data_IF_083787417191
#
_entry.id   IF_083787417191
#
_cell.length_a   1.000
_cell.length_b   1.000
_cell.length_c   1.000
_cell.angle_alpha   90.00
_cell.angle_beta   90.00
_cell.angle_gamma   90.00
#
_symmetry.space_group_name_H-M   'P 1'
#
loop_
_entity.id
_entity.type
_entity.pdbx_description
1 polymer ?
#
# COMPACT_ATOMS: atom_id res chain seq x y z
N UNK A 1 -12.76 -6.45 -21.36
CA UNK A 1 -12.16 -6.47 -19.52
C UNK A 1 -11.78 -5.15 -19.33
N UNK A 2 -12.43 -4.79 -18.15
CA UNK A 2 -12.41 -3.32 -17.13
C UNK A 2 -11.29 -2.56 -17.55
N UNK A 3 -10.97 -1.18 -18.00
CA UNK A 3 -10.19 -0.44 -17.97
C UNK A 3 -9.35 -0.21 -16.73
N UNK A 4 -8.70 -1.06 -16.27
CA UNK A 4 -8.12 -1.16 -14.86
C UNK A 4 -6.98 0.09 -14.32
N UNK A 5 -6.34 0.89 -15.62
CA UNK A 5 -6.20 1.42 -15.40
C UNK A 5 -7.11 3.23 -14.94
N UNK A 6 -8.35 3.07 -15.79
CA UNK A 6 -9.11 3.92 -15.81
C UNK A 6 -9.90 3.78 -13.98
N UNK A 7 -9.98 2.23 -13.67
CA UNK A 7 -10.35 2.20 -12.45
C UNK A 7 -9.68 2.63 -11.33
N UNK A 8 -8.43 2.06 -11.44
CA UNK A 8 -7.63 2.51 -10.57
C UNK A 8 -7.28 4.32 -10.54
N UNK A 9 -7.33 5.18 -11.85
CA UNK A 9 -7.39 6.60 -11.71
C UNK A 9 -8.48 6.97 -10.75
N UNK A 10 -9.51 6.65 -10.79
CA UNK A 10 -10.72 6.82 -10.62
C UNK A 10 -10.88 6.48 -8.73
N UNK A 11 -9.91 5.76 -8.40
CA UNK A 11 -9.90 5.08 -6.78
C UNK A 11 -8.74 5.96 -6.48
N UNK A 12 -7.88 6.21 -7.10
CA UNK A 12 -6.61 7.28 -6.18
C UNK A 12 -6.90 8.59 -6.42
N UNK A 13 -7.67 9.24 -7.77
CA UNK A 13 -8.38 10.81 -7.88
C UNK A 13 -7.50 11.35 -8.69
N UNK A 14 -6.70 10.06 -9.60
CA UNK A 14 -5.85 10.95 -10.59
C UNK A 14 -4.70 9.69 -11.35
N UNK A 15 -4.43 9.98 -12.80
CA UNK A 15 -4.10 8.77 -13.45
C UNK A 15 -2.70 8.28 -12.38
N UNK A 16 -2.84 6.78 -12.29
CA UNK A 16 -1.39 6.52 -11.63
C UNK A 16 0.05 6.66 -12.55
N UNK A 17 1.24 6.44 -12.03
CA UNK A 17 2.42 6.86 -12.56
C UNK A 17 2.81 5.26 -12.50
N UNK A 18 3.05 5.13 -14.30
CA UNK A 18 3.46 4.18 -14.98
C UNK A 18 5.25 3.97 -14.51
N UNK A 19 5.77 2.54 -14.38
CA UNK A 19 5.13 1.61 -14.72
C UNK A 19 4.23 1.18 -13.29
N UNK A 20 3.44 0.18 -13.10
CA UNK A 20 2.50 -0.52 -12.08
C UNK A 20 1.75 -1.74 -12.51
N UNK A 21 1.48 -2.64 -11.49
CA UNK A 21 0.74 -3.72 -11.65
C UNK A 21 -0.41 -4.06 -10.43
N UNK A 22 -1.51 -4.57 -10.74
CA UNK A 22 -2.20 -4.86 -9.18
C UNK A 22 -1.53 -6.13 -8.58
N UNK A 23 -1.30 -5.41 -7.26
CA UNK A 23 -0.77 -6.10 -6.44
C UNK A 23 -2.00 -7.18 -5.07
N UNK A 24 -2.60 -6.39 -5.07
CA UNK A 24 -4.24 -7.08 -4.70
C UNK A 24 -5.52 -6.88 -4.93
N UNK A 25 -6.14 -7.50 -4.76
CA UNK A 25 -7.84 -7.34 -4.94
C UNK A 25 -8.93 -7.40 -3.43
N UNK A 26 -9.54 -6.84 -3.54
CA UNK A 26 -10.80 -7.15 -2.77
C UNK A 26 -11.96 -8.64 -3.58
N UNK A 27 -12.59 -8.93 -2.49
CA UNK A 27 -13.71 -10.26 -2.89
C UNK A 27 -14.46 -10.02 -4.08
N UNK A 28 -14.75 -8.50 -4.43
CA UNK A 28 -15.49 -8.18 -5.57
C UNK A 28 -14.36 -7.99 -6.70
N UNK A 29 -13.45 -8.43 -6.67
CA UNK A 29 -12.35 -8.07 -8.11
C UNK A 29 -11.54 -6.88 -7.73
N UNK A 30 -11.79 -6.31 -7.20
CA UNK A 30 -11.28 -4.60 -7.72
C UNK A 30 -9.92 -4.40 -6.89
N UNK A 31 -9.16 -3.92 -7.75
CA UNK A 31 -7.86 -3.37 -6.86
C UNK A 31 -7.70 -2.86 -5.37
N UNK A 32 -7.22 -3.48 -4.45
CA UNK A 32 -7.27 -2.74 -3.20
C UNK A 32 -5.72 -1.96 -3.02
N UNK A 33 -4.68 -2.78 -4.30
CA UNK A 33 -3.45 -2.21 -4.10
C UNK A 33 -2.65 -2.72 -5.19
N UNK A 34 -2.08 -1.64 -5.62
CA UNK A 34 -0.78 -1.06 -6.82
C UNK A 34 0.63 -1.44 -6.04
N UNK A 35 1.24 -1.85 -7.11
CA UNK A 35 2.91 -2.34 -6.82
C UNK A 35 3.40 -0.97 -7.71
N UNK A 36 4.46 -0.94 -7.43
CA UNK A 36 5.26 0.29 -8.79
C UNK A 36 6.78 -0.25 -8.46
N UNK A 37 7.93 -0.08 -9.26
CA UNK A 37 9.00 -0.36 -9.02
C UNK A 37 9.80 0.93 -9.09
N UNK A 38 10.98 0.63 -8.10
CA UNK A 38 11.72 2.00 -7.40
C UNK A 38 11.75 2.74 -8.32
N UNK A 39 11.45 2.70 -10.05
CA UNK A 39 12.09 3.67 -10.79
C UNK A 39 11.41 3.58 -11.85
N UNK A 40 10.34 4.89 -12.49
CA UNK A 40 9.25 5.48 -12.82
C UNK A 40 9.57 5.06 -14.12
N UNK A 41 8.88 5.27 -15.34
CA UNK A 41 9.33 5.26 -16.15
C UNK A 41 9.93 6.86 -17.33
N UNK A 42 9.58 7.23 -16.43
CA UNK A 42 10.58 8.49 -16.68
C UNK A 42 12.15 8.68 -16.13
N UNK A 43 12.50 7.77 -15.54
CA UNK A 43 13.12 7.34 -14.38
C UNK A 43 13.22 8.01 -12.92
N UNK A 44 12.42 9.04 -12.54
CA UNK A 44 12.36 9.47 -11.54
C UNK A 44 12.47 8.21 -9.90
N UNK A 45 13.28 8.30 -9.44
CA UNK A 45 13.19 7.25 -7.81
C UNK A 45 11.68 7.43 -7.04
N UNK A 46 11.10 6.30 -7.12
CA UNK A 46 9.81 5.88 -6.55
C UNK A 46 9.40 5.05 -4.90
N UNK A 47 9.91 5.82 -3.89
CA UNK A 47 10.35 4.94 -2.57
C UNK A 47 9.40 3.71 -2.33
N UNK A 48 8.10 4.21 -3.01
CA UNK A 48 6.56 3.48 -2.56
C UNK A 48 6.90 2.35 -3.31
N UNK A 49 7.09 1.08 -3.05
CA UNK A 49 6.23 -0.25 -3.31
C UNK A 49 5.14 -0.49 -3.74
N UNK A 50 4.18 -0.26 -2.75
CA UNK A 50 2.67 -1.21 -2.19
C UNK A 50 2.01 0.26 -1.88
N UNK A 51 1.30 0.43 -2.63
CA UNK A 51 -0.18 1.91 -3.01
C UNK A 51 -1.18 1.35 -2.91
N UNK A 52 -1.89 1.75 -1.60
CA UNK A 52 -3.43 1.90 -1.33
C UNK A 52 -4.44 2.16 -1.93
N UNK A 53 -5.01 1.72 -3.16
CA UNK A 53 -6.11 2.47 -3.74
C UNK A 53 -7.55 2.32 -3.58
N UNK A 54 -8.01 1.22 -3.07
CA UNK A 54 -9.37 1.35 -2.56
C UNK A 54 -9.94 2.12 -1.92
N UNK A 55 -11.26 3.33 -1.92
CA UNK A 55 -11.32 4.28 -1.14
C UNK A 55 -11.85 3.93 -0.17
N UNK A 56 -12.41 2.94 0.04
CA UNK A 56 -13.14 2.47 1.70
C UNK A 56 -12.01 2.39 2.68
N UNK A 57 -10.77 1.62 2.43
CA UNK A 57 -9.55 1.26 3.01
C UNK A 57 -8.92 2.21 3.47
N UNK A 58 -8.85 3.60 2.12
CA UNK A 58 -8.24 4.92 2.66
C UNK A 58 -8.36 5.51 3.43
N UNK A 59 -10.15 5.80 3.66
CA UNK A 59 -10.81 6.38 4.38
C UNK A 59 -10.63 6.25 5.92
N UNK A 60 -10.41 4.64 5.93
CA UNK A 60 -10.41 4.06 7.34
C UNK A 60 -9.25 4.17 7.88
N UNK A 61 -8.41 3.77 7.09
CA UNK A 61 -6.74 4.02 7.51
C UNK A 61 -6.70 5.35 8.07
N UNK A 62 -7.48 6.58 7.48
CA UNK A 62 -7.02 7.71 7.38
C UNK A 62 -7.99 8.51 8.80
N UNK A 63 -8.88 7.23 9.03
CA UNK A 63 -9.45 7.28 10.63
C UNK A 63 -8.52 6.87 11.78
N UNK A 64 -7.76 5.87 11.35
CA UNK A 64 -7.38 5.27 12.46
C UNK A 64 -5.73 6.03 12.60
N UNK A 65 -4.78 6.79 11.41
CA UNK A 65 -4.57 7.88 11.78
C UNK A 65 -4.53 9.39 12.59
N UNK A 66 -6.05 9.73 12.25
CA UNK A 66 -6.66 11.27 12.77
C UNK A 66 -6.62 10.39 14.47
N UNK A 67 -7.06 9.58 14.63
CA UNK A 67 -7.14 8.79 15.61
C UNK A 67 -5.79 8.34 16.68
N UNK A 68 -4.67 9.12 16.10
CA UNK A 68 -3.17 9.06 16.92
C UNK A 68 -2.35 7.55 16.51
N UNK A 69 -2.70 6.45 15.63
CA UNK A 69 -2.22 5.00 15.91
C UNK A 69 -1.02 4.74 15.13
N UNK A 70 -0.79 6.09 14.24
CA UNK A 70 0.57 5.87 14.19
C UNK A 70 1.79 6.37 15.09
N UNK A 71 0.94 7.32 16.20
CA UNK A 71 2.08 7.58 17.30
C UNK A 71 2.08 6.68 18.29
N UNK A 72 0.97 5.86 18.83
CA UNK A 72 1.07 4.82 19.59
C UNK A 72 1.63 3.75 18.65
N UNK A 73 1.63 3.59 17.63
CA UNK A 73 2.49 2.16 16.49
C UNK A 73 4.07 2.40 17.20
N UNK A 74 4.90 3.83 16.76
CA UNK A 74 5.88 4.15 17.08
C UNK A 74 5.93 3.75 18.55
N UNK A 75 5.34 4.41 19.52
CA UNK A 75 5.77 4.08 20.68
C UNK A 75 5.44 3.04 21.46
N UNK A 76 4.92 1.99 20.58
CA UNK A 76 5.19 0.52 20.97
C UNK A 76 6.46 -0.48 20.62
N UNK A 77 6.78 0.32 19.55
CA UNK A 77 8.45 0.23 18.77
C UNK A 77 9.01 -0.30 19.73
N UNK A 78 9.16 1.65 20.57
CA UNK A 78 10.47 1.73 21.48
C UNK A 78 10.22 0.79 22.80
N UNK A 79 9.28 0.58 23.04
CA UNK A 79 8.61 -0.46 24.70
C UNK A 79 9.00 -1.26 24.27
N UNK A 80 8.74 -2.48 22.97
CA UNK A 80 8.40 -3.93 22.63
C UNK A 80 9.81 -4.08 21.76
N UNK A 81 10.82 -4.65 22.73
CA UNK A 81 11.86 -5.31 21.64
C UNK A 81 11.34 -5.85 20.87
N UNK A 82 10.56 -7.37 21.27
CA UNK A 82 10.54 -7.94 19.72
C UNK A 82 9.76 -7.84 18.83
N UNK A 83 9.04 -7.04 19.36
CA UNK A 83 7.78 -6.73 18.11
C UNK A 83 8.57 -5.46 16.77
N UNK A 84 9.84 -4.71 17.82
CA UNK A 84 11.01 -4.01 16.99
C UNK A 84 11.74 -4.81 15.93
N UNK A 85 11.79 -6.12 16.36
CA UNK A 85 12.97 -6.70 15.65
C UNK A 85 12.40 -7.47 14.52
N UNK A 86 10.70 -7.62 14.57
CA UNK A 86 9.66 -8.23 13.77
C UNK A 86 9.47 -7.03 12.62
N UNK A 87 9.59 -6.02 13.09
CA UNK A 87 9.29 -4.59 12.15
C UNK A 87 10.31 -4.30 11.24
N UNK A 88 11.54 -4.77 11.81
CA UNK A 88 12.70 -4.48 10.94
C UNK A 88 12.87 -5.47 9.72
N UNK A 89 12.55 -7.01 10.46
CA UNK A 89 12.70 -8.31 9.65
C UNK A 89 11.44 -7.93 8.30
N UNK A 90 9.98 -7.26 8.62
CA UNK A 90 9.53 -7.34 7.64
C UNK A 90 10.25 -5.58 6.57
N UNK A 91 10.65 -4.73 7.66
CA UNK A 91 10.80 -3.42 6.84
C UNK A 91 12.39 -4.05 5.60
N UNK A 92 13.21 -5.02 5.88
CA UNK A 92 14.02 -5.69 5.01
C UNK A 92 13.50 -6.26 4.06
N UNK A 93 12.05 -7.56 4.50
CA UNK A 93 12.02 -7.71 3.38
C UNK A 93 10.94 -6.85 2.44
N UNK A 94 10.45 -6.17 2.90
CA UNK A 94 10.26 -4.85 1.96
C UNK A 94 10.83 -4.42 1.28
N UNK A 95 11.98 -3.71 1.24
CA UNK A 95 12.86 -3.46 0.76
C UNK A 95 13.66 -4.48 -0.64
N UNK A 96 13.92 -5.59 -0.22
CA UNK A 96 14.02 -6.35 -1.21
C UNK A 96 12.94 -7.22 -2.09
N UNK A 97 11.69 -7.08 -1.71
CA UNK A 97 10.64 -7.23 -2.68
C UNK A 97 10.87 -5.69 -3.41
N UNK A 98 11.14 -4.40 -3.40
CA UNK A 98 10.90 -3.24 -4.12
C UNK A 98 12.72 -3.33 -4.73
N UNK A 99 13.48 -3.64 -4.38
CA UNK A 99 14.40 -4.25 -5.44
C UNK A 99 14.04 -5.31 -6.38
N UNK A 100 13.52 -6.34 -6.12
CA UNK A 100 13.10 -7.42 -7.00
C UNK A 100 11.98 -7.01 -8.07
N UNK A 101 10.99 -5.60 -7.64
CA UNK A 101 10.09 -5.18 -8.94
C UNK A 101 11.22 -4.59 -9.39
N UNK A 102 12.02 -3.73 -9.13
CA UNK A 102 13.27 -2.90 -10.14
C UNK A 102 13.76 -4.11 -10.70
N UNK A 103 14.16 -5.37 -10.82
CA UNK A 103 15.05 -6.04 -11.39
C UNK A 103 15.86 -6.03 -10.88
N UNK A 104 16.26 -5.73 -9.24
CA UNK A 104 17.62 -5.58 -8.36
C UNK A 104 18.35 -4.35 -8.56
N UNK A 105 17.82 -3.31 -9.11
CA UNK A 105 18.03 -1.80 -9.33
C UNK A 105 17.32 -1.48 -8.04
N UNK A 106 17.58 -0.64 -7.23
CA UNK A 106 16.74 0.10 -6.24
C UNK A 106 17.70 1.53 -5.75
N UNK A 107 17.20 2.65 -6.35
CA UNK A 107 17.44 3.87 -5.93
C UNK A 107 16.95 4.32 -4.66
N UNK A 108 16.18 3.59 -3.84
CA UNK A 108 15.23 4.12 -2.64
C UNK A 108 16.04 3.53 -1.57
N UNK A 109 16.79 2.22 -1.71
CA UNK A 109 17.25 1.39 -1.00
C UNK A 109 17.44 1.51 0.54
N UNK A 110 17.58 2.72 1.09
CA UNK A 110 18.03 3.36 2.35
C UNK A 110 16.63 3.67 3.10
N UNK A 111 15.42 3.83 2.09
CA UNK A 111 14.01 3.95 2.72
C UNK A 111 13.36 2.45 3.12
N UNK A 112 12.42 2.40 3.84
CA UNK A 112 11.83 1.20 3.91
C UNK A 112 10.56 1.80 3.37
N UNK A 113 9.58 0.98 4.72
CA UNK A 113 8.15 0.67 4.07
C UNK A 113 7.21 2.22 3.91
N UNK A 114 6.96 3.35 4.61
CA UNK A 114 6.23 4.54 4.12
C UNK A 114 7.50 5.59 3.79
N UNK A 115 8.67 4.99 3.45
CA UNK A 115 9.66 5.83 2.84
C UNK A 115 10.37 6.30 3.77
N UNK A 116 9.97 5.83 5.05
CA UNK A 116 10.84 5.94 6.19
C UNK A 116 12.70 5.45 6.48
N UNK A 117 13.08 6.12 7.39
CA UNK A 117 14.67 5.26 7.45
C UNK A 117 14.95 4.57 8.34
N UNK A 118 13.60 3.99 9.28
CA UNK A 118 13.81 3.63 10.96
C UNK A 118 12.44 3.66 10.82
N UNK A 119 11.90 2.16 10.94
CA UNK A 119 10.37 2.05 11.64
C UNK A 119 10.16 2.36 12.58
N UNK A 120 10.72 2.98 13.97
CA UNK A 120 10.24 4.11 14.84
C UNK A 120 9.72 4.94 14.24
N UNK A 121 10.20 5.47 12.88
CA UNK A 121 9.99 6.99 12.32
C UNK A 121 8.72 7.16 11.37
N UNK A 122 8.02 5.46 11.53
CA UNK A 122 6.69 5.30 10.86
C UNK A 122 5.02 6.46 11.14
N UNK A 123 5.13 6.98 9.61
CA UNK A 123 3.98 8.41 9.81
C UNK A 123 2.70 7.99 8.61
N UNK A 124 2.60 7.29 7.84
CA UNK A 124 1.67 6.85 7.21
C UNK A 124 1.63 5.37 7.26
N UNK A 125 0.37 5.14 7.75
CA UNK A 125 -0.31 4.04 8.09
C UNK A 125 -0.90 2.97 6.78
N UNK A 126 -1.19 3.75 5.64
CA UNK A 126 -1.43 3.25 4.42
C UNK A 126 -0.36 2.50 3.57
N UNK A 127 1.22 2.80 3.86
CA UNK A 127 1.54 1.90 2.97
C UNK A 127 1.63 0.93 3.81
N UNK A 128 1.71 0.68 5.04
CA UNK A 128 1.68 -0.50 5.95
C UNK A 128 0.53 -1.44 5.32
N UNK A 129 -1.00 -1.11 5.70
CA UNK A 129 -1.38 -1.81 5.33
C UNK A 129 -1.79 -2.07 4.07
N UNK A 130 -1.20 -1.57 2.86
CA UNK A 130 -1.13 -1.95 0.99
C UNK A 130 0.18 -3.34 1.67
N UNK A 131 1.20 -3.19 2.18
CA UNK A 131 2.02 -3.97 2.45
C UNK A 131 1.66 -5.27 2.72
N UNK A 132 0.79 -5.50 3.85
CA UNK A 132 0.51 -6.66 4.32
C UNK A 132 -1.05 -6.84 3.52
N UNK A 133 -1.58 -6.14 2.87
CA UNK A 133 -2.33 -6.51 1.69
C UNK A 133 -1.48 -6.97 0.51
N UNK A 134 -0.98 -6.79 0.48
CA UNK A 134 0.19 -7.70 -0.79
C UNK A 134 0.72 -8.88 -0.54
N UNK A 135 0.70 -8.87 0.79
CA UNK A 135 1.15 -10.27 1.74
C UNK A 135 2.35 -10.63 2.47
N UNK A 136 2.86 -8.87 2.62
CA UNK A 136 4.05 -8.79 3.48
C UNK A 136 3.83 -8.97 4.89
N UNK A 137 3.99 -9.73 6.02
CA UNK A 137 3.96 -10.28 7.23
C UNK A 137 4.47 -9.18 7.78
N UNK A 138 3.91 -7.76 7.99
CA UNK A 138 4.01 -6.29 8.41
C UNK A 138 3.74 -6.76 9.81
N UNK A 139 3.74 -6.54 11.21
CA UNK A 139 3.25 -6.25 12.07
C UNK A 139 2.75 -5.29 12.34
N UNK A 140 2.84 -3.77 11.94
CA UNK A 140 1.83 -2.85 11.22
C UNK A 140 0.69 -2.88 10.69
N UNK A 141 0.75 -3.10 9.61
CA UNK A 141 -0.11 -3.72 9.37
C UNK A 141 -1.25 -4.79 9.53
N UNK A 142 -0.50 -5.77 9.91
CA UNK A 142 -1.12 -6.46 10.64
C UNK A 142 -2.64 -6.32 11.86
N UNK A 143 -1.34 -5.42 12.80
CA UNK A 143 -2.23 -4.96 13.59
C UNK A 143 -3.25 -3.92 12.96
N UNK A 144 -3.10 -3.34 12.02
CA UNK A 144 -4.04 -1.78 11.35
C UNK A 144 -5.13 -2.79 11.01
N UNK A 145 -5.19 -4.19 10.39
CA UNK A 145 -6.03 -4.54 9.35
C UNK A 145 -6.69 -5.73 10.64
N UNK A 146 -6.41 -5.50 12.33
CA UNK A 146 -7.01 -6.31 13.34
C UNK A 146 -8.35 -5.88 13.38
N UNK A 147 -8.31 -4.13 13.44
CA UNK A 147 -9.17 -3.38 13.69
C UNK A 147 -10.33 -2.51 12.22
N UNK A 148 -9.61 -2.95 11.32
CA UNK A 148 -10.48 -2.55 9.67
C UNK A 148 -11.63 -3.34 9.39
N UNK A 149 -12.55 -3.03 9.16
CA UNK A 149 -13.41 -4.26 7.94
C UNK A 149 -12.74 -3.75 6.60
N UNK A 150 -12.63 -5.13 6.24
CA UNK A 150 -11.02 -5.72 5.07
C UNK A 150 -11.84 -4.82 3.75
N UNK A 151 -12.72 -4.90 3.27
CA UNK A 151 -13.75 -4.53 2.72
C UNK A 151 -14.94 -3.77 2.90
N UNK A 152 -16.01 -2.50 1.63
CA UNK A 152 -16.82 -2.41 1.50
C UNK A 152 -17.86 -3.31 1.77
N UNK A 153 -19.04 -3.15 2.02
CA UNK A 153 -20.27 -3.39 2.64
C UNK A 153 -21.37 -3.81 0.98
N UNK A 154 -20.70 -2.74 0.04
CA UNK A 154 -21.60 -2.19 -1.04
C UNK A 154 -20.83 -2.55 -2.23
N UNK A 155 -19.44 -2.79 -2.13
CA UNK A 155 -18.98 -2.94 -3.46
C UNK A 155 -18.95 -2.07 -4.51
N UNK A 156 -18.89 -0.44 -3.81
CA UNK A 156 -18.91 0.75 -4.34
C UNK A 156 -17.56 1.08 -5.35
N UNK A 157 -17.01 0.74 -5.55
CA UNK A 157 -15.90 0.43 -6.50
C UNK A 157 -16.66 -0.28 -8.21
N UNK A 158 -17.61 -0.51 -8.22
CA UNK A 158 -18.21 -1.07 -9.05
C UNK A 158 -18.93 0.35 -9.95
N UNK A 159 -19.36 1.69 -9.02
CA UNK A 159 -20.19 2.66 -9.64
C UNK A 159 -18.87 3.80 -10.36
N UNK A 160 -17.36 3.30 -9.99
CA UNK A 160 -16.40 4.21 -10.17
C UNK A 160 -16.00 4.00 -11.79
N UNK A 161 -15.78 5.11 -12.79
CA UNK A 161 -15.40 4.92 -14.35
C UNK A 161 -14.31 3.77 -14.57
N UNK A 162 -14.31 3.12 -14.90
CA UNK A 162 -13.70 2.13 -15.80
C UNK A 162 -14.00 0.62 -15.39
N UNK A 163 -15.24 0.48 -15.03
CA UNK A 163 -15.89 -0.73 -14.71
C UNK A 163 -17.25 -1.07 -15.89
N UNK A 164 -17.07 -0.54 -16.84
CA UNK A 164 -18.31 -0.81 -17.58
C UNK A 164 -17.62 -1.27 -18.57
N UNK A 165 -18.26 -2.48 -18.98
CA UNK A 165 -17.86 -3.37 -19.98
C UNK A 165 -18.44 -2.61 -21.31
N UNK A 166 -18.36 -1.68 -21.46
CA UNK A 166 -18.70 -0.92 -22.61
C UNK A 166 -17.77 -1.29 -24.07
N UNK A 167 -18.04 -1.96 -24.96
CA UNK A 167 -17.39 -2.10 -26.59
C UNK A 167 -16.90 -1.15 -27.18
N UNK A 168 -15.67 -1.03 -27.12
CA UNK A 168 -15.13 -0.04 -27.79
C UNK A 168 -15.07 -0.10 -29.60
N UNK A 169 -15.88 0.89 -30.51
CA UNK A 169 -16.38 0.39 -31.66
C UNK A 169 -15.42 -0.24 -32.10
#
# INVERSE_FOLDING_TARGET
MPDEAALVAAQIGRPPRDPWRVAARCSYGFPTVIASPPRLADGEPFPTLFWLTCPWLVAAVSDLESAGAAADWAARLEREPELCARAEAADAEYRRLRAAEGGGDDPCADTGVAGQARVTGTKCLHAYVAASLAGLDDPAGAAMLAHLARECPDGRCARLPGTDAEARP
#
